data_IF_640607484504
#
_entry.id   IF_640607484504
#
_cell.length_a   1.000
_cell.length_b   1.000
_cell.length_c   1.000
_cell.angle_alpha   90.00
_cell.angle_beta   90.00
_cell.angle_gamma   90.00
#
_symmetry.space_group_name_H-M   'P 1'
#
loop_
_entity.id
_entity.type
_entity.pdbx_description
1 polymer ?
#
# COMPACT_ATOMS: atom_id res chain seq x y z
N UNK A 1 -13.31 3.87 -8.33
CA UNK A 1 -14.33 3.56 -7.50
C UNK A 1 -14.54 3.62 -5.87
N UNK A 2 -15.35 4.24 -5.59
CA UNK A 2 -16.01 4.76 -4.23
C UNK A 2 -14.62 3.51 -3.22
N UNK A 3 -14.72 4.02 -2.24
CA UNK A 3 -13.88 2.81 -1.26
C UNK A 3 -14.83 1.73 -0.78
N UNK A 4 -14.82 0.49 -0.76
CA UNK A 4 -15.13 0.15 0.40
C UNK A 4 -14.80 0.03 1.50
N UNK A 5 -15.67 0.06 1.82
CA UNK A 5 -15.76 0.39 3.84
C UNK A 5 -16.06 -0.76 4.78
N UNK A 6 -16.79 -1.66 4.34
CA UNK A 6 -16.94 -2.85 4.90
C UNK A 6 -16.86 -3.91 4.24
N UNK A 7 -15.96 -4.83 5.09
CA UNK A 7 -15.51 -6.21 3.98
C UNK A 7 -16.81 -6.83 4.06
N UNK A 8 -16.87 -7.16 2.52
CA UNK A 8 -18.07 -7.98 2.07
C UNK A 8 -17.83 -9.73 2.11
N UNK A 9 -16.55 -10.08 2.84
CA UNK A 9 -16.43 -11.53 2.98
C UNK A 9 -17.23 -11.55 4.29
N UNK A 10 -17.32 -10.41 5.51
CA UNK A 10 -18.25 -10.89 6.82
C UNK A 10 -19.37 -10.06 6.64
N UNK A 11 -19.96 -10.02 5.64
CA UNK A 11 -21.53 -9.71 5.47
C UNK A 11 -22.19 -11.35 4.95
N UNK A 12 -22.78 -11.88 6.13
CA UNK A 12 -23.77 -13.29 5.40
C UNK A 12 -24.68 -13.09 4.44
N UNK A 13 -25.43 -13.67 3.96
CA UNK A 13 -26.49 -13.59 2.98
C UNK A 13 -27.69 -13.95 3.97
N UNK A 14 -28.71 -12.89 3.39
CA UNK A 14 -29.94 -12.65 3.97
C UNK A 14 -30.40 -13.69 3.58
N UNK A 15 -31.53 -14.05 4.69
CA UNK A 15 -32.55 -15.42 5.10
C UNK A 15 -33.75 -14.38 3.65
N UNK A 16 -33.54 -14.95 2.47
CA UNK A 16 -34.64 -14.91 1.64
C UNK A 16 -35.99 -15.73 1.86
N UNK A 17 -35.84 -16.72 2.47
CA UNK A 17 -37.58 -17.27 2.45
C UNK A 17 -38.14 -16.64 4.00
N UNK A 18 -37.56 -15.55 4.68
CA UNK A 18 -38.04 -14.33 5.35
C UNK A 18 -39.82 -13.41 4.59
N UNK A 19 -40.72 -13.52 5.41
CA UNK A 19 -41.89 -13.16 5.02
C UNK A 19 -41.59 -11.70 4.58
N UNK A 20 -40.51 -10.54 4.80
CA UNK A 20 -39.89 -9.30 4.00
C UNK A 20 -40.05 -9.55 2.87
N UNK A 21 -39.25 -10.92 2.37
CA UNK A 21 -39.15 -10.71 0.89
C UNK A 21 -40.03 -11.59 0.17
N UNK A 22 -41.26 -11.99 0.90
CA UNK A 22 -42.09 -12.23 -0.20
C UNK A 22 -43.07 -11.82 -1.22
N UNK A 23 -43.06 -10.43 -1.53
CA UNK A 23 -42.72 -10.05 -2.55
C UNK A 23 -42.27 -10.23 -3.62
N UNK A 24 -40.80 -9.88 -3.24
CA UNK A 24 -39.63 -10.38 -4.29
C UNK A 24 -40.04 -11.83 -4.67
N UNK A 25 -39.93 -12.66 -3.82
CA UNK A 25 -40.18 -13.94 -4.23
C UNK A 25 -41.44 -14.20 -4.61
N UNK A 26 -42.80 -13.64 -4.70
CA UNK A 26 -44.32 -13.87 -5.59
C UNK A 26 -43.85 -13.40 -6.76
N UNK A 27 -43.10 -12.10 -6.91
CA UNK A 27 -42.67 -11.30 -8.14
C UNK A 27 -42.21 -12.56 -9.04
N UNK A 28 -41.18 -13.15 -8.63
CA UNK A 28 -40.37 -14.12 -9.25
C UNK A 28 -40.68 -15.51 -9.19
N UNK A 29 -41.60 -16.01 -8.57
CA UNK A 29 -42.52 -17.47 -9.06
C UNK A 29 -43.28 -16.92 -9.88
N UNK A 30 -43.51 -15.87 -9.77
CA UNK A 30 -44.58 -15.42 -11.06
C UNK A 30 -44.20 -15.52 -12.53
N UNK A 31 -43.35 -14.83 -12.61
CA UNK A 31 -42.86 -14.56 -13.86
C UNK A 31 -41.82 -15.79 -14.43
N UNK A 32 -41.32 -16.73 -13.42
CA UNK A 32 -40.72 -17.27 -14.12
C UNK A 32 -41.21 -18.72 -13.47
N UNK A 33 -42.66 -18.69 -13.13
CA UNK A 33 -43.59 -19.90 -12.70
C UNK A 33 -42.58 -21.20 -12.31
N UNK A 34 -42.30 -21.00 -10.99
CA UNK A 34 -41.10 -21.93 -10.30
C UNK A 34 -41.89 -21.56 -9.04
N UNK A 35 -41.32 -22.62 -7.63
CA UNK A 35 -41.68 -22.55 -6.32
C UNK A 35 -40.80 -21.18 -5.74
N UNK A 36 -41.58 -20.48 -4.34
CA UNK A 36 -41.17 -20.00 -3.46
C UNK A 36 -39.62 -20.38 -2.78
N UNK A 37 -39.35 -21.85 -2.75
CA UNK A 37 -38.22 -22.23 -2.56
C UNK A 37 -37.02 -21.60 -3.64
N UNK A 38 -37.16 -21.89 -4.46
CA UNK A 38 -36.60 -21.58 -5.99
C UNK A 38 -36.70 -20.40 -6.22
N UNK A 39 -37.40 -19.28 -6.30
CA UNK A 39 -37.19 -18.29 -5.86
C UNK A 39 -36.25 -17.20 -4.90
N UNK A 40 -36.42 -17.83 -3.98
CA UNK A 40 -35.60 -17.59 -2.84
C UNK A 40 -34.16 -17.92 -3.08
N UNK A 41 -33.99 -19.16 -3.66
CA UNK A 41 -32.84 -19.72 -4.00
C UNK A 41 -31.72 -18.64 -5.29
N UNK A 42 -32.79 -18.23 -6.11
CA UNK A 42 -32.35 -17.08 -7.34
C UNK A 42 -31.96 -16.30 -6.61
N UNK A 43 -32.49 -15.74 -5.39
CA UNK A 43 -32.27 -14.19 -4.50
C UNK A 43 -31.39 -14.30 -3.75
N UNK A 44 -30.82 -15.00 -3.61
CA UNK A 44 -29.70 -15.58 -2.72
C UNK A 44 -28.29 -15.60 -4.05
N UNK A 45 -28.71 -16.03 -5.06
CA UNK A 45 -27.59 -16.17 -6.11
C UNK A 45 -27.38 -14.87 -6.98
N UNK A 46 -28.26 -14.36 -6.85
CA UNK A 46 -28.08 -12.80 -7.70
C UNK A 46 -27.37 -12.35 -6.10
N UNK A 47 -27.31 -12.17 -4.96
CA UNK A 47 -26.84 -11.54 -3.75
C UNK A 47 -25.36 -12.10 -3.75
N UNK A 48 -25.16 -13.19 -3.93
CA UNK A 48 -24.38 -14.15 -3.93
C UNK A 48 -23.25 -13.35 -5.41
N UNK A 49 -23.49 -13.14 -6.37
CA UNK A 49 -22.68 -12.55 -7.52
C UNK A 49 -22.64 -11.32 -7.44
N UNK A 50 -23.51 -10.24 -6.87
CA UNK A 50 -23.04 -9.31 -6.50
C UNK A 50 -21.82 -8.97 -5.08
N UNK A 51 -21.89 -10.08 -3.94
CA UNK A 51 -21.22 -9.98 -3.22
C UNK A 51 -19.85 -10.25 -3.63
N UNK A 52 -19.51 -10.97 -4.39
CA UNK A 52 -17.99 -11.91 -5.03
C UNK A 52 -17.61 -10.56 -5.51
N UNK A 53 -18.72 -10.15 -6.76
CA UNK A 53 -18.29 -8.60 -7.43
C UNK A 53 -17.55 -7.56 -6.42
N UNK A 54 -18.07 -7.08 -5.00
CA UNK A 54 -17.63 -6.63 -4.23
C UNK A 54 -16.67 -7.17 -2.86
N UNK A 55 -16.10 -8.73 -3.38
CA UNK A 55 -14.78 -9.14 -2.60
C UNK A 55 -14.03 -8.98 -3.62
N UNK A 56 -14.05 -9.06 -5.36
CA UNK A 56 -12.80 -8.77 -6.36
C UNK A 56 -13.00 -7.03 -6.15
N UNK A 57 -13.46 -6.61 -5.90
CA UNK A 57 -13.22 -5.09 -5.82
C UNK A 57 -12.02 -4.69 -4.30
N UNK A 58 -12.93 -5.35 -3.01
CA UNK A 58 -12.23 -5.27 -1.96
C UNK A 58 -10.43 -6.01 -1.97
N UNK A 59 -10.59 -6.96 -2.66
CA UNK A 59 -9.16 -7.44 -2.78
C UNK A 59 -8.31 -6.62 -3.79
N UNK A 60 -8.36 -6.10 -5.03
CA UNK A 60 -7.94 -4.84 -5.59
C UNK A 60 -7.31 -3.37 -4.90
N UNK A 61 -8.40 -3.26 -4.30
CA UNK A 61 -8.71 -2.06 -2.99
C UNK A 61 -7.12 -2.59 -2.26
N UNK A 62 -6.90 -3.65 -1.61
CA UNK A 62 -6.03 -4.22 -0.47
C UNK A 62 -4.77 -4.19 -1.21
N UNK A 63 -4.62 -5.09 -2.40
CA UNK A 63 -3.46 -5.06 -3.42
C UNK A 63 -2.58 -4.01 -3.91
N UNK A 64 -3.70 -2.70 -4.47
CA UNK A 64 -3.34 -1.18 -4.30
C UNK A 64 -3.08 -0.71 -2.96
N UNK A 65 -3.68 -0.78 -1.65
CA UNK A 65 -3.27 -0.36 -0.64
C UNK A 65 -1.75 -0.86 -0.40
N UNK A 66 -1.23 -2.28 -0.56
CA UNK A 66 -0.03 -3.29 0.17
C UNK A 66 0.69 -2.76 -1.07
N UNK A 67 0.54 -2.19 -2.08
CA UNK A 67 1.84 -2.06 -3.19
C UNK A 67 1.97 -0.44 -2.91
N UNK A 68 1.04 0.47 -2.64
CA UNK A 68 1.94 1.91 -2.06
C UNK A 68 2.33 1.94 -0.73
N UNK A 69 1.43 1.16 -0.15
CA UNK A 69 2.45 1.21 1.30
C UNK A 69 3.98 0.51 1.23
N UNK A 70 4.40 -0.71 0.01
CA UNK A 70 5.47 -1.18 0.02
C UNK A 70 6.30 0.34 -1.08
N UNK A 71 5.78 0.68 -1.91
CA UNK A 71 6.50 2.09 -2.51
C UNK A 71 6.91 2.84 -2.06
N UNK A 72 6.22 3.57 -0.41
CA UNK A 72 6.80 4.50 0.62
C UNK A 72 7.30 4.12 1.16
N UNK A 73 7.83 2.84 1.38
CA UNK A 73 8.58 1.97 2.60
C UNK A 73 9.83 2.26 1.80
N UNK A 74 10.01 1.78 0.15
CA UNK A 74 11.28 1.76 -0.45
C UNK A 74 11.25 3.42 -0.74
N UNK A 75 10.58 4.46 -0.81
CA UNK A 75 11.17 5.75 -0.75
C UNK A 75 11.98 5.86 -0.21
N UNK A 76 11.37 5.58 1.15
CA UNK A 76 11.73 6.18 2.29
C UNK A 76 13.55 5.49 3.26
N UNK A 77 13.67 4.60 2.52
CA UNK A 77 14.87 3.91 2.63
C UNK A 77 15.54 4.23 1.65
N UNK A 78 15.59 4.54 -0.02
CA UNK A 78 16.03 5.23 -0.27
C UNK A 78 16.97 6.63 0.27
N UNK A 79 15.74 7.77 0.63
CA UNK A 79 16.38 8.67 1.22
C UNK A 79 17.09 8.13 2.23
N UNK A 80 16.72 7.38 3.55
CA UNK A 80 17.64 7.11 4.71
C UNK A 80 19.22 6.38 3.92
N UNK A 81 19.68 5.83 2.85
CA UNK A 81 20.65 5.63 2.19
C UNK A 81 21.16 6.85 1.07
N UNK A 82 20.41 7.64 0.44
CA UNK A 82 21.42 8.74 0.21
C UNK A 82 21.42 9.63 1.57
N UNK A 83 20.99 9.84 2.52
CA UNK A 83 21.46 10.76 3.55
C UNK A 83 22.47 9.95 4.32
N UNK A 84 22.82 8.85 4.43
CA UNK A 84 24.43 8.17 5.05
C UNK A 84 25.15 8.03 3.93
N UNK A 85 24.83 7.87 2.79
CA UNK A 85 26.39 8.21 1.38
C UNK A 85 26.66 9.84 1.53
N UNK A 86 25.54 10.81 1.67
CA UNK A 86 25.42 12.28 1.68
C UNK A 86 26.94 12.49 3.25
N UNK A 87 26.30 11.97 4.29
CA UNK A 87 27.31 12.48 5.66
C UNK A 87 28.55 11.43 5.38
N UNK A 88 28.64 10.21 4.87
CA UNK A 88 29.80 9.49 4.52
C UNK A 88 31.14 10.58 3.56
N UNK A 89 30.16 10.96 2.44
CA UNK A 89 31.08 12.06 1.75
C UNK A 89 31.15 12.97 2.17
N UNK A 90 31.20 13.87 3.57
CA UNK A 90 31.13 14.77 3.60
C UNK A 90 32.19 14.27 5.14
N UNK A 91 31.63 13.31 5.62
CA UNK A 91 32.64 12.58 6.70
C UNK A 91 34.30 12.86 6.20
N UNK A 92 34.63 11.89 5.03
CA UNK A 92 35.69 11.67 3.88
C UNK A 92 36.57 13.18 3.80
N UNK A 93 36.14 13.98 3.29
CA UNK A 93 36.59 15.55 2.66
C UNK A 93 36.89 16.07 3.92
N UNK A 94 36.13 16.49 5.08
CA UNK A 94 37.02 17.00 5.98
C UNK A 94 38.33 16.82 6.48
N UNK A 95 39.05 15.26 6.88
CA UNK A 95 40.13 14.98 6.66
C UNK A 95 41.20 15.77 5.57
N UNK A 96 41.20 15.76 4.44
CA UNK A 96 41.58 15.82 3.38
C UNK A 96 42.09 17.53 3.39
N UNK A 97 41.11 17.85 3.99
CA UNK A 97 40.99 19.86 4.30
C UNK A 97 42.59 19.95 5.20
N UNK A 98 42.34 18.94 6.11
CA UNK A 98 43.09 19.60 7.70
C UNK A 98 44.68 18.86 7.42
N UNK A 99 44.94 18.82 5.69
CA UNK A 99 46.54 18.85 5.90
C UNK A 99 47.58 20.11 5.59
N UNK A 100 47.88 20.92 6.20
CA UNK A 100 48.72 22.23 6.61
C UNK A 100 49.61 22.24 5.34
N UNK A 101 49.83 23.11 4.44
CA UNK A 101 50.71 22.42 3.11
C UNK A 101 52.11 23.69 4.04
N UNK A 102 52.79 22.44 4.79
CA UNK A 102 54.10 22.62 4.99
C UNK A 102 55.06 23.62 4.39
N UNK A 103 54.90 24.94 4.12
CA UNK A 103 55.97 25.63 3.57
C UNK A 103 57.56 25.56 3.70
N UNK A 104 58.12 25.08 2.87
CA UNK A 104 59.41 24.84 2.70
C UNK A 104 60.20 25.99 3.80
N UNK A 105 60.93 25.81 5.23
CA UNK A 105 61.84 26.22 5.97
C UNK A 105 63.06 26.33 5.25
N UNK A 106 63.72 27.32 4.61
CA UNK A 106 64.98 27.02 3.35
C UNK A 106 66.05 27.53 4.32
N UNK A 107 66.69 26.34 5.04
CA UNK A 107 67.69 26.54 6.42
C UNK A 107 69.23 27.02 5.28
N UNK A 108 69.16 27.71 5.08
CA UNK A 108 70.49 28.47 4.42
C UNK A 108 70.82 29.92 4.93
N UNK A 109 71.42 30.18 6.01
CA UNK A 109 72.17 31.38 6.35
C UNK A 109 73.29 31.12 7.38
N UNK A 110 74.39 31.34 6.60
CA UNK A 110 75.86 30.87 7.46
C UNK A 110 76.11 32.47 7.63
N UNK A 111 76.28 32.71 8.75
CA UNK A 111 77.01 33.97 9.18
C UNK A 111 77.71 33.58 10.55
N UNK A 112 79.10 33.92 10.15
CA UNK A 112 80.32 33.74 10.89
C UNK A 112 80.45 34.29 12.59
N UNK A 113 81.86 33.55 12.76
CA UNK A 113 82.26 33.87 14.19
C UNK A 113 82.89 35.55 13.68
N UNK A 114 83.20 36.15 14.87
CA UNK A 114 84.59 35.87 15.38
C UNK A 114 84.45 35.09 16.85
#
# INVERSE_FOLDING_TARGET
>A
MPRITVNPNLVEAPDFTLEVYAIARDAITTQLNITAVEAAECLKEAWTADNDTKKLAWDEQELADCEEAAQRAQEEDQQRNKELQCNEQNETREPEKKKPKLNSFVANRPLQLP
#
